data_IF_934901123408
#
_entry.id   IF_934901123408
#
_cell.length_a   1.000
_cell.length_b   1.000
_cell.length_c   1.000
_cell.angle_alpha   90.00
_cell.angle_beta   90.00
_cell.angle_gamma   90.00
#
_symmetry.space_group_name_H-M   'P 1'
#
loop_
_entity.id
_entity.type
_entity.pdbx_description
1 polymer ?
#
# COMPACT_ATOMS: atom_id res chain seq x y z
N UNK A 1 -36.82 22.99 -37.82
CA UNK A 1 -37.45 21.31 -37.07
C UNK A 1 -35.53 20.88 -36.86
N UNK A 2 -34.50 20.81 -37.99
CA UNK A 2 -33.28 20.44 -37.67
C UNK A 2 -32.76 20.71 -36.32
N UNK A 3 -32.87 21.91 -35.61
CA UNK A 3 -32.26 22.37 -34.58
C UNK A 3 -33.15 21.75 -33.12
N UNK A 4 -34.29 21.87 -33.14
CA UNK A 4 -34.98 21.39 -32.24
C UNK A 4 -34.53 19.88 -31.67
N UNK A 5 -33.56 18.98 -32.62
CA UNK A 5 -34.04 17.88 -33.52
C UNK A 5 -32.15 17.36 -32.08
N UNK A 6 -31.45 18.73 -32.92
CA UNK A 6 -29.76 18.82 -31.98
C UNK A 6 -29.73 19.09 -30.50
N UNK A 7 -31.15 19.58 -30.14
CA UNK A 7 -30.91 20.30 -28.74
C UNK A 7 -31.72 19.52 -27.83
N UNK A 8 -32.57 18.62 -28.52
CA UNK A 8 -32.99 16.77 -27.67
C UNK A 8 -32.17 16.06 -27.36
N UNK A 9 -30.68 15.84 -28.66
CA UNK A 9 -29.89 15.09 -28.58
C UNK A 9 -29.16 15.39 -27.73
N UNK A 10 -28.57 17.06 -27.41
CA UNK A 10 -27.89 17.59 -26.31
C UNK A 10 -28.04 17.48 -24.76
N UNK A 11 -29.32 17.73 -24.56
CA UNK A 11 -30.13 17.56 -23.06
C UNK A 11 -29.45 16.09 -23.52
N UNK A 12 -30.17 14.62 -23.57
CA UNK A 12 -29.80 13.25 -23.97
C UNK A 12 -27.96 13.14 -23.27
N UNK A 13 -27.52 13.46 -23.96
CA UNK A 13 -25.94 13.47 -24.13
C UNK A 13 -25.91 14.15 -22.68
N UNK A 14 -26.24 15.46 -21.99
CA UNK A 14 -26.09 16.27 -20.84
C UNK A 14 -26.35 15.10 -19.69
N UNK A 15 -27.77 14.67 -19.79
CA UNK A 15 -28.09 14.14 -18.95
C UNK A 15 -27.33 12.45 -18.40
N UNK A 16 -26.76 11.43 -19.29
CA UNK A 16 -25.76 11.06 -19.56
C UNK A 16 -24.57 10.99 -18.90
N UNK A 17 -23.95 12.52 -19.13
CA UNK A 17 -22.47 12.71 -18.63
C UNK A 17 -22.65 13.28 -17.33
N UNK A 18 -23.60 13.22 -16.58
CA UNK A 18 -23.88 13.75 -15.08
C UNK A 18 -23.75 12.30 -14.00
N UNK A 19 -23.57 11.37 -14.59
CA UNK A 19 -23.10 10.16 -13.84
C UNK A 19 -21.89 9.66 -13.53
N UNK A 20 -20.59 10.31 -14.11
CA UNK A 20 -19.42 10.18 -13.25
C UNK A 20 -18.47 11.20 -12.90
N UNK A 21 -18.90 11.88 -11.77
CA UNK A 21 -17.53 12.06 -11.16
C UNK A 21 -16.78 11.50 -10.91
N UNK A 22 -15.77 10.92 -11.71
CA UNK A 22 -14.62 10.15 -11.71
C UNK A 22 -13.64 10.85 -10.60
N UNK A 23 -13.68 11.28 -9.54
CA UNK A 23 -12.49 11.51 -8.80
C UNK A 23 -11.45 10.59 -9.04
N UNK A 24 -10.56 11.21 -10.26
CA UNK A 24 -10.11 10.41 -11.20
C UNK A 24 -8.62 10.37 -10.50
N UNK A 25 -8.14 11.45 -9.58
CA UNK A 25 -7.30 11.57 -8.36
C UNK A 25 -7.37 10.24 -7.30
N UNK A 26 -8.72 10.30 -6.56
CA UNK A 26 -8.95 9.54 -5.94
C UNK A 26 -8.70 8.14 -6.75
N UNK A 27 -9.03 7.82 -7.37
CA UNK A 27 -8.98 6.37 -7.89
C UNK A 27 -7.66 5.92 -8.35
N UNK A 28 -6.76 7.22 -8.79
CA UNK A 28 -5.62 6.95 -9.29
C UNK A 28 -4.56 6.52 -7.90
N UNK A 29 -4.92 7.19 -6.88
CA UNK A 29 -4.39 7.27 -5.10
C UNK A 29 -4.43 5.81 -4.96
N UNK A 30 -5.89 5.30 -4.79
CA UNK A 30 -6.47 4.33 -4.74
C UNK A 30 -5.33 3.12 -5.53
N UNK A 31 -5.78 2.99 -6.27
CA UNK A 31 -5.18 1.72 -7.38
C UNK A 31 -3.05 2.17 -6.69
N UNK A 32 -2.72 3.31 -6.68
CA UNK A 32 -1.28 3.14 -6.77
C UNK A 32 -1.33 2.72 -5.12
N UNK A 33 -1.65 2.74 -4.32
CA UNK A 33 -1.92 2.77 -2.86
C UNK A 33 -1.83 1.00 -2.65
N UNK A 34 -2.79 0.75 -3.65
CA UNK A 34 -3.01 -1.08 -3.39
C UNK A 34 -1.61 -2.02 -4.39
N UNK A 35 -1.46 -1.06 -4.83
CA UNK A 35 0.27 -1.75 -6.16
C UNK A 35 1.63 -1.59 -5.51
N UNK A 36 1.35 -0.61 -4.23
CA UNK A 36 2.59 -0.77 -3.25
C UNK A 36 2.56 -1.38 -1.99
N UNK A 37 1.34 -1.50 -1.54
CA UNK A 37 1.38 -2.88 -0.56
C UNK A 37 1.13 -4.30 -0.91
N UNK A 38 0.88 -4.74 -2.85
CA UNK A 38 1.01 -5.61 -3.43
C UNK A 38 2.32 -6.10 -3.81
N UNK A 39 3.18 -4.84 -3.68
CA UNK A 39 4.60 -5.09 -4.13
C UNK A 39 5.63 -5.24 -2.57
N UNK A 40 4.70 -4.70 -1.62
CA UNK A 40 5.42 -5.08 -0.34
C UNK A 40 5.22 -6.69 0.22
N UNK A 41 3.96 -6.90 -0.22
CA UNK A 41 3.66 -8.15 0.24
C UNK A 41 4.24 -9.29 -0.18
N UNK A 42 4.98 -8.89 -1.68
CA UNK A 42 5.51 -9.64 -2.38
C UNK A 42 6.90 -9.96 -2.04
N UNK A 43 7.68 -8.75 -1.49
CA UNK A 43 9.18 -8.49 -0.47
C UNK A 43 8.56 -9.50 0.51
N UNK A 44 7.95 -9.20 1.16
CA UNK A 44 7.81 -9.63 2.56
C UNK A 44 7.91 -11.11 2.41
N UNK A 45 7.69 -11.85 1.13
CA UNK A 45 7.05 -13.22 1.20
C UNK A 45 8.77 -13.89 0.77
N UNK A 46 9.16 -13.09 0.15
CA UNK A 46 10.66 -13.63 -0.59
C UNK A 46 11.98 -13.61 0.70
N UNK A 47 11.80 -14.60 0.13
CA UNK A 47 13.29 -14.94 1.59
C UNK A 47 14.98 -14.38 1.59
N UNK A 48 14.97 -13.70 0.20
CA UNK A 48 16.38 -12.95 0.20
C UNK A 48 16.20 -11.75 0.49
N UNK A 49 14.88 -10.82 0.24
CA UNK A 49 14.93 -9.93 0.56
C UNK A 49 14.30 -9.65 2.22
N UNK A 50 14.03 -10.76 2.81
CA UNK A 50 14.08 -10.65 4.46
C UNK A 50 15.42 -10.68 4.57
N UNK A 51 16.11 -11.89 4.38
CA UNK A 51 17.84 -11.85 5.03
C UNK A 51 18.23 -10.39 4.80
N UNK A 52 17.96 -9.91 3.93
CA UNK A 52 18.82 -8.66 3.36
C UNK A 52 18.57 -7.76 4.36
N UNK A 53 17.03 -7.62 4.41
CA UNK A 53 16.74 -6.59 5.56
C UNK A 53 17.00 -6.72 7.22
N UNK A 54 17.27 -8.17 7.30
CA UNK A 54 17.53 -8.49 8.49
C UNK A 54 18.71 -8.41 8.56
N UNK A 55 19.78 -8.35 7.71
CA UNK A 55 21.22 -8.23 7.79
C UNK A 55 21.46 -6.48 8.26
N UNK A 56 20.50 -5.96 7.53
CA UNK A 56 20.50 -4.65 7.66
C UNK A 56 20.00 -3.88 8.80
N UNK A 57 19.09 -4.33 9.03
CA UNK A 57 18.51 -4.19 10.67
C UNK A 57 20.27 -4.95 11.77
N UNK A 58 20.49 -6.24 11.89
CA UNK A 58 21.80 -6.30 12.46
C UNK A 58 22.95 -5.23 12.65
N UNK A 59 23.38 -4.66 11.25
CA UNK A 59 24.06 -3.50 10.97
C UNK A 59 23.75 -2.22 12.17
N UNK A 60 22.27 -1.98 12.00
CA UNK A 60 21.99 -1.01 12.62
C UNK A 60 22.21 -1.47 14.25
N UNK A 61 21.52 -2.64 14.38
CA UNK A 61 21.74 -3.01 15.94
C UNK A 61 23.38 -2.82 16.71
N UNK A 62 24.29 -3.09 15.55
CA UNK A 62 26.15 -2.85 15.74
C UNK A 62 26.14 -1.42 16.45
N UNK A 63 25.60 -0.26 15.70
CA UNK A 63 26.11 1.06 15.95
C UNK A 63 25.63 1.31 16.81
N UNK A 64 24.73 0.86 17.77
CA UNK A 64 24.08 1.02 19.38
C UNK A 64 25.74 0.88 20.11
N UNK A 65 25.14 2.02 21.13
CA UNK A 65 26.77 2.16 21.80
C UNK A 65 26.50 1.42 23.25
N UNK A 66 25.22 0.77 23.92
CA UNK A 66 25.28 0.54 25.12
C UNK A 66 25.71 -1.64 24.37
N UNK A 67 26.27 -2.03 25.27
CA UNK A 67 26.49 -3.74 25.14
C UNK A 67 25.33 -4.28 25.09
N UNK A 68 24.38 -3.97 26.25
CA UNK A 68 23.43 -5.30 26.83
C UNK A 68 22.04 -4.15 25.73
N UNK A 69 22.07 -3.14 25.12
CA UNK A 69 21.16 -3.18 24.22
C UNK A 69 21.70 -3.22 22.75
N UNK A 70 22.93 -2.96 22.52
CA UNK A 70 23.06 -4.10 21.26
C UNK A 70 22.74 -5.83 20.84
N UNK A 71 23.18 -6.40 22.42
CA UNK A 71 23.22 -7.74 22.22
C UNK A 71 21.49 -7.91 22.19
N UNK A 72 20.76 -7.38 22.63
CA UNK A 72 18.98 -7.43 22.81
C UNK A 72 18.67 -7.20 21.45
N UNK A 73 19.33 -5.82 20.68
CA UNK A 73 18.49 -5.55 19.33
C UNK A 73 19.05 -6.57 17.99
N UNK A 74 20.14 -7.41 18.47
CA UNK A 74 20.63 -8.38 17.36
C UNK A 74 19.36 -9.90 17.80
N UNK A 75 20.05 -10.39 18.89
CA UNK A 75 18.42 -11.14 19.26
C UNK A 75 17.46 -10.82 18.48
N UNK A 76 16.35 -9.99 19.04
CA UNK A 76 15.37 -9.36 18.66
C UNK A 76 14.97 -9.46 17.46
N UNK A 77 15.95 -8.82 16.43
CA UNK A 77 16.19 -9.24 15.09
C UNK A 77 15.97 -10.94 14.47
N UNK A 78 17.18 -11.61 15.41
CA UNK A 78 17.14 -12.54 14.71
C UNK A 78 15.59 -13.67 14.92
N UNK A 79 15.48 -13.58 15.73
CA UNK A 79 14.34 -14.20 16.68
C UNK A 79 13.14 -13.88 15.92
N UNK A 80 12.91 -12.77 15.69
CA UNK A 80 11.37 -11.83 15.58
C UNK A 80 11.36 -11.65 14.07
N UNK A 81 11.91 -10.80 13.66
CA UNK A 81 12.03 -10.04 12.37
C UNK A 81 11.54 -11.14 10.69
N UNK A 82 12.12 -12.18 10.66
CA UNK A 82 11.36 -12.76 9.93
C UNK A 82 10.17 -13.82 9.56
N UNK A 83 9.97 -14.00 11.08
CA UNK A 83 8.48 -14.43 11.48
C UNK A 83 7.82 -13.50 11.14
N UNK A 84 7.91 -12.15 11.88
CA UNK A 84 7.16 -11.04 11.37
C UNK A 84 6.63 -10.64 9.74
N UNK A 85 7.95 -10.30 9.20
CA UNK A 85 7.83 -10.69 7.63
C UNK A 85 6.71 -11.63 6.93
N UNK A 86 7.22 -12.85 7.50
CA UNK A 86 5.93 -14.22 7.38
C UNK A 86 4.35 -13.97 7.68
N UNK A 87 4.24 -13.09 8.72
CA UNK A 87 3.29 -13.09 9.00
C UNK A 87 2.70 -11.72 8.38
N UNK A 88 3.33 -10.85 8.08
CA UNK A 88 2.98 -9.77 7.03
C UNK A 88 2.22 -10.02 6.09
N UNK A 89 3.53 -10.94 4.70
CA UNK A 89 3.19 -11.85 3.90
C UNK A 89 1.58 -12.36 3.55
N UNK A 90 1.16 -12.90 4.93
CA UNK A 90 0.05 -13.40 5.06
C UNK A 90 -1.19 -12.58 4.97
N UNK A 91 -0.77 -11.76 5.97
CA UNK A 91 -1.88 -10.96 6.57
C UNK A 91 -2.25 -9.67 6.02
N UNK A 92 -1.19 -8.93 5.01
CA UNK A 92 -1.65 -7.87 4.39
C UNK A 92 -2.60 -8.08 3.55
N UNK A 93 -3.78 -7.22 3.85
CA UNK A 93 -4.79 -7.03 2.30
C UNK A 93 -4.44 -5.34 1.73
N UNK A 94 -3.58 -5.46 0.51
CA UNK A 94 -3.55 -4.47 -0.15
C UNK A 94 -4.67 -3.36 0.05
N UNK A 95 -6.14 -3.84 0.13
CA UNK A 95 -7.44 -2.51 0.02
C UNK A 95 -7.47 -2.52 1.61
N UNK A 96 -7.48 -3.06 2.51
CA UNK A 96 -7.51 -2.75 3.94
C UNK A 96 -6.09 -1.80 4.29
N UNK A 97 -4.71 -1.93 3.88
CA UNK A 97 -4.03 -1.53 4.56
C UNK A 97 -3.99 0.13 3.79
N UNK A 98 -4.37 0.25 2.66
CA UNK A 98 -4.65 1.45 1.79
C UNK A 98 -5.94 2.36 2.72
N UNK A 99 -6.94 1.61 3.50
CA UNK A 99 -7.98 2.44 4.47
C UNK A 99 -7.44 2.92 5.59
N UNK A 100 -6.79 1.95 6.26
CA UNK A 100 -6.10 2.57 7.69
C UNK A 100 -4.95 3.35 7.09
N UNK A 101 -4.03 3.28 5.99
CA UNK A 101 -2.89 4.58 6.01
C UNK A 101 -3.66 6.21 5.73
N UNK A 102 -5.02 6.40 5.01
CA UNK A 102 -5.39 7.46 4.54
C UNK A 102 -6.50 7.57 5.56
N UNK A 103 -7.13 7.29 6.53
CA UNK A 103 -8.24 7.61 7.46
C UNK A 103 -9.23 7.51 6.70
N UNK A 104 -9.54 7.00 5.13
CA UNK A 104 -10.78 7.51 4.48
C UNK A 104 -11.35 6.47 3.91
N UNK A 105 -12.82 6.78 4.62
CA UNK A 105 -13.97 5.34 4.00
C UNK A 105 -13.46 4.66 2.32
N UNK A 106 -12.68 5.43 2.23
CA UNK A 106 -12.82 5.33 0.18
C UNK A 106 -11.80 5.33 0.15
N UNK A 107 -10.79 4.18 -0.03
CA UNK A 107 -10.21 3.51 -1.22
C UNK A 107 -11.14 2.18 -1.80
#
# INVERSE_FOLDING_TARGET
MKSVLFFLCVLSFAIFVQSNRINSHSDLVCTTCQTIFTLMKAEFADDPTRATLSNQMITLCEKVPFIQLKDGCVEFVFEYLDAWFVALSNELDPLDACRVSRNEVTC
#
